data_IF_468341513294
#
_entry.id   IF_468341513294
#
_cell.length_a   1.000
_cell.length_b   1.000
_cell.length_c   1.000
_cell.angle_alpha   90.00
_cell.angle_beta   90.00
_cell.angle_gamma   90.00
#
_symmetry.space_group_name_H-M   'P 1'
#
loop_
_entity.id
_entity.type
_entity.pdbx_description
1 polymer ?
#
# COMPACT_ATOMS: atom_id res chain seq x y z
N UNK A 1 20.97 19.90 -4.63
CA UNK A 1 19.59 19.59 -3.69
C UNK A 1 20.32 19.93 -1.95
N UNK A 2 19.98 21.03 -1.37
CA UNK A 2 19.89 21.52 0.00
C UNK A 2 19.75 20.26 0.61
N UNK A 3 20.67 19.84 2.24
CA UNK A 3 20.31 19.26 3.03
C UNK A 3 19.13 19.59 4.00
N UNK A 4 18.40 20.76 3.55
CA UNK A 4 17.10 21.37 4.55
C UNK A 4 16.58 20.11 3.27
N UNK A 5 16.41 20.60 2.34
CA UNK A 5 14.95 19.56 1.08
C UNK A 5 14.96 18.40 1.45
N UNK A 6 16.20 17.54 1.33
CA UNK A 6 16.60 16.33 1.67
C UNK A 6 16.10 15.83 2.85
N UNK A 7 16.21 16.40 4.09
CA UNK A 7 15.31 15.89 5.31
C UNK A 7 13.98 16.31 5.17
N UNK A 8 13.47 16.93 4.77
CA UNK A 8 12.04 17.56 4.80
C UNK A 8 11.55 16.26 3.75
N UNK A 9 11.86 16.25 3.02
CA UNK A 9 11.10 15.22 2.03
C UNK A 9 11.04 13.53 2.47
N UNK A 10 12.30 13.38 3.39
CA UNK A 10 12.46 12.20 4.29
C UNK A 10 11.27 12.09 5.41
N UNK A 11 11.41 13.25 6.08
CA UNK A 11 10.10 12.97 7.09
C UNK A 11 8.70 13.31 6.39
N UNK A 12 8.60 13.70 5.35
CA UNK A 12 7.15 13.63 4.55
C UNK A 12 7.06 12.15 4.31
N UNK A 13 8.38 11.29 3.63
CA UNK A 13 7.69 9.95 3.23
C UNK A 13 7.46 8.94 4.68
N UNK A 14 8.35 9.42 5.75
CA UNK A 14 7.97 8.70 6.74
C UNK A 14 7.02 8.91 7.28
N UNK A 15 6.37 10.22 7.63
CA UNK A 15 5.11 10.25 8.12
C UNK A 15 3.56 9.84 6.89
N UNK A 16 3.96 10.09 5.56
CA UNK A 16 3.17 9.21 4.94
C UNK A 16 2.70 7.60 4.76
N UNK A 17 4.58 6.92 5.01
CA UNK A 17 4.28 5.52 4.93
C UNK A 17 4.03 4.96 6.34
N UNK A 18 4.02 5.53 7.74
CA UNK A 18 3.25 5.54 9.08
C UNK A 18 1.76 5.71 8.79
N UNK A 19 0.92 6.94 8.14
CA UNK A 19 0.12 7.24 8.41
C UNK A 19 -0.87 6.09 7.07
N UNK A 20 -0.34 6.21 6.06
CA UNK A 20 -0.86 5.37 5.24
C UNK A 20 -0.93 3.96 6.05
N UNK A 21 0.31 3.47 6.09
CA UNK A 21 0.05 1.98 6.69
C UNK A 21 -0.81 1.76 7.77
N UNK A 22 -0.95 2.81 8.72
CA UNK A 22 -1.91 2.72 9.95
C UNK A 22 -3.10 2.67 9.29
N UNK A 23 -3.46 3.71 8.66
CA UNK A 23 -4.75 3.83 8.07
C UNK A 23 -5.59 2.51 7.13
N UNK A 24 -4.23 1.49 5.97
CA UNK A 24 -4.64 0.60 5.39
C UNK A 24 -4.82 0.13 6.58
N UNK A 25 -3.85 -0.78 7.79
CA UNK A 25 -4.39 -1.28 8.41
C UNK A 25 -5.84 -1.64 9.34
N UNK A 26 -6.04 -0.17 9.50
CA UNK A 26 -7.31 -0.08 10.69
C UNK A 26 -8.45 -0.32 9.37
N UNK A 27 -8.42 0.05 7.68
CA UNK A 27 -9.19 0.04 6.88
C UNK A 27 -9.70 -1.31 7.00
N UNK A 28 -8.71 -2.74 6.76
CA UNK A 28 -8.44 -3.52 6.93
C UNK A 28 -9.28 -4.52 7.99
N UNK A 29 -8.85 -4.05 8.61
CA UNK A 29 -9.76 -4.94 10.13
C UNK A 29 -10.85 -3.80 10.43
N UNK A 30 -11.17 -2.96 9.92
CA UNK A 30 -12.06 -2.54 10.09
C UNK A 30 -13.48 -3.22 8.78
N UNK A 31 -12.80 -3.87 7.96
CA UNK A 31 -13.83 -4.72 6.66
C UNK A 31 -13.96 -5.58 7.12
N UNK A 32 -12.86 -6.68 7.90
CA UNK A 32 -13.69 -7.72 7.90
C UNK A 32 -14.21 -8.21 9.48
N UNK A 33 -14.44 -6.99 10.33
CA UNK A 33 -14.95 -7.17 11.50
C UNK A 33 -16.16 -6.39 11.03
N UNK A 34 -16.58 -5.53 10.06
CA UNK A 34 -18.21 -5.46 9.94
C UNK A 34 -18.22 -6.33 9.03
N UNK A 35 -17.85 -7.64 8.08
CA UNK A 35 -18.31 -8.31 6.93
C UNK A 35 -17.40 -9.49 6.96
N UNK A 36 -17.81 -10.26 8.55
CA UNK A 36 -16.42 -11.66 8.52
C UNK A 36 -17.02 -12.63 7.32
N UNK A 37 -18.34 -12.58 7.16
CA UNK A 37 -18.65 -13.88 6.40
C UNK A 37 -17.76 -13.44 5.12
N UNK A 38 -17.22 -12.32 4.61
CA UNK A 38 -16.97 -11.98 2.97
C UNK A 38 -18.31 -12.62 1.99
N UNK A 39 -17.75 -12.26 1.01
CA UNK A 39 -18.70 -12.62 -0.20
C UNK A 39 -18.03 -12.89 -1.41
N UNK A 40 -18.77 -14.58 -0.84
CA UNK A 40 -17.53 -15.13 -2.51
C UNK A 40 -18.26 -14.82 -3.98
N UNK A 41 -19.67 -14.16 -4.03
CA UNK A 41 -20.13 -13.68 -4.76
C UNK A 41 -19.80 -12.00 -4.83
N UNK A 42 -19.91 -11.48 -6.24
CA UNK A 42 -19.68 -10.23 -5.68
C UNK A 42 -21.33 -9.24 -6.38
N UNK A 43 -22.20 -9.93 -6.72
CA UNK A 43 -23.58 -9.74 -6.72
C UNK A 43 -23.89 -9.47 -5.16
N UNK A 44 -23.96 -10.44 -3.80
CA UNK A 44 -24.06 -10.56 -3.09
C UNK A 44 -23.45 -9.15 -1.75
N UNK A 45 -22.43 -8.48 -2.43
CA UNK A 45 -22.02 -7.24 -1.75
C UNK A 45 -22.92 -6.11 -1.87
N UNK A 46 -23.77 -6.23 -2.80
CA UNK A 46 -25.03 -5.12 -2.65
C UNK A 46 -25.90 -5.58 -1.56
N UNK A 47 -26.45 -6.96 -1.39
CA UNK A 47 -27.08 -6.83 0.10
C UNK A 47 -25.74 -6.76 1.40
N UNK A 48 -24.80 -7.20 1.58
CA UNK A 48 -24.25 -7.02 2.80
C UNK A 48 -24.08 -5.25 2.54
N UNK A 49 -23.76 -4.42 1.68
CA UNK A 49 -23.91 -2.84 1.86
C UNK A 49 -24.84 -2.47 1.81
N UNK A 50 -26.43 -2.83 1.68
CA UNK A 50 -27.38 -2.54 2.02
C UNK A 50 -27.68 -2.56 3.44
N UNK A 51 -27.27 -3.89 4.66
CA UNK A 51 -27.32 -4.03 5.72
C UNK A 51 -26.85 -3.01 6.18
N UNK A 52 -25.54 -2.36 5.89
CA UNK A 52 -24.42 -2.08 6.43
C UNK A 52 -24.05 -0.28 6.09
N UNK A 53 -24.50 0.43 5.59
CA UNK A 53 -24.92 1.27 4.14
C UNK A 53 -23.42 2.35 4.77
N UNK A 54 -23.67 2.67 5.92
CA UNK A 54 -23.28 3.62 6.51
C UNK A 54 -21.43 3.02 6.96
N UNK A 55 -21.04 1.53 7.42
CA UNK A 55 -20.25 1.41 7.57
C UNK A 55 -19.30 0.77 6.14
N UNK A 56 -19.95 0.28 4.90
CA UNK A 56 -19.25 0.06 3.80
C UNK A 56 -18.95 1.86 3.28
N UNK A 57 -19.27 2.76 3.80
CA UNK A 57 -19.18 4.14 2.75
C UNK A 57 -17.72 4.49 3.76
N UNK A 58 -17.77 4.06 5.16
CA UNK A 58 -16.34 4.55 5.92
C UNK A 58 -15.12 3.82 5.25
N UNK A 59 -15.84 2.79 5.17
CA UNK A 59 -14.51 1.66 4.86
C UNK A 59 -13.71 1.94 3.71
N UNK A 60 -14.91 2.41 2.63
CA UNK A 60 -14.44 3.03 1.14
C UNK A 60 -13.44 4.11 1.50
N UNK A 61 -14.14 5.00 2.45
CA UNK A 61 -13.10 6.37 2.40
C UNK A 61 -11.56 6.17 3.07
N UNK A 62 -11.89 4.82 4.18
CA UNK A 62 -10.81 4.84 5.08
C UNK A 62 -9.55 3.97 3.73
N UNK A 63 -9.81 3.31 3.04
CA UNK A 63 -8.76 2.77 1.89
C UNK A 63 -8.17 3.42 1.08
N UNK A 64 -9.79 4.33 0.60
CA UNK A 64 -9.34 5.54 -0.40
C UNK A 64 -7.88 6.33 0.68
N UNK A 65 -8.36 6.66 1.39
CA UNK A 65 -7.10 8.13 2.12
C UNK A 65 -5.75 6.93 2.38
N UNK A 66 -5.94 5.43 2.78
CA UNK A 66 -4.90 4.97 3.00
C UNK A 66 -4.09 4.88 1.61
N UNK A 67 -4.29 4.54 0.47
CA UNK A 67 -4.22 4.84 -0.95
C UNK A 67 -3.31 5.57 -1.42
N UNK A 68 -4.12 6.97 -1.09
CA UNK A 68 -3.46 8.12 -1.21
C UNK A 68 -2.69 8.99 -1.00
N UNK A 69 -2.29 8.54 0.34
CA UNK A 69 -1.03 8.54 1.31
C UNK A 69 -0.08 7.86 0.64
N UNK A 70 -0.30 6.10 0.63
CA UNK A 70 0.49 5.08 0.16
C UNK A 70 1.12 5.89 -0.85
N UNK A 71 0.71 6.10 -2.02
CA UNK A 71 1.06 6.03 -3.35
C UNK A 71 2.62 7.41 -3.28
N UNK A 72 2.21 8.76 -2.56
CA UNK A 72 3.32 9.42 -2.77
C UNK A 72 4.62 8.74 -1.17
N UNK A 73 3.79 8.19 -0.26
CA UNK A 73 5.10 7.56 0.10
C UNK A 73 5.99 6.44 -0.14
N UNK A 74 5.53 5.79 -1.43
CA UNK A 74 6.10 4.36 -2.25
C UNK A 74 7.14 5.48 -2.97
N UNK A 75 6.32 7.02 -3.56
CA UNK A 75 7.35 7.26 -4.57
C UNK A 75 8.94 7.65 -3.67
N UNK A 76 8.35 8.28 -2.37
CA UNK A 76 9.17 8.68 -1.60
C UNK A 76 10.38 7.92 -1.20
N UNK A 77 9.84 6.71 -0.44
CA UNK A 77 10.66 5.35 -0.31
C UNK A 77 11.74 4.84 -1.24
N UNK A 78 10.87 4.64 -2.67
CA UNK A 78 11.49 4.68 -3.92
C UNK A 78 12.83 5.51 -4.00
N UNK A 79 12.58 6.58 -3.98
CA UNK A 79 13.53 7.64 -3.68
C UNK A 79 14.80 7.57 -2.93
N UNK A 80 14.35 7.18 -2.25
CA UNK A 80 15.56 7.49 -0.67
C UNK A 80 16.51 5.72 -1.20
N UNK A 81 15.60 4.22 -1.55
CA UNK A 81 16.25 3.62 -1.92
C UNK A 81 17.17 3.72 -2.98
N UNK A 82 16.72 4.55 -4.31
CA UNK A 82 17.46 4.40 -5.38
C UNK A 82 19.07 4.71 -5.69
N UNK A 83 19.20 6.00 -3.92
CA UNK A 83 20.28 6.30 -4.00
C UNK A 83 21.34 4.77 -3.31
N UNK A 84 20.68 4.10 -2.89
CA UNK A 84 21.63 2.96 -2.72
C UNK A 84 21.31 1.49 -3.83
N UNK A 85 20.29 1.36 -3.70
CA UNK A 85 19.72 0.09 -5.20
C UNK A 85 18.93 0.59 -5.75
N UNK A 86 19.17 0.79 -7.31
CA UNK A 86 18.80 1.67 -8.46
C UNK A 86 17.70 0.99 -8.59
N UNK A 87 18.19 -0.47 -9.00
CA UNK A 87 17.73 -1.52 -9.83
C UNK A 87 16.01 -1.70 -8.85
N UNK A 88 16.19 -2.26 -7.33
CA UNK A 88 15.17 -2.33 -6.68
C UNK A 88 14.25 -1.18 -6.47
N UNK A 89 15.14 0.54 -6.33
CA UNK A 89 13.86 1.39 -6.51
C UNK A 89 13.12 1.08 -7.47
N UNK A 90 13.73 1.23 -8.97
CA UNK A 90 12.91 1.39 -10.07
C UNK A 90 11.64 -0.01 -10.20
N UNK A 91 12.40 -0.93 -10.08
CA UNK A 91 11.35 -2.18 -10.23
C UNK A 91 10.12 -2.06 -9.30
N UNK A 92 10.68 -2.16 -7.93
CA UNK A 92 9.62 -2.39 -6.91
C UNK A 92 8.79 -0.85 -6.93
N UNK A 93 9.63 0.23 -7.37
CA UNK A 93 8.65 1.53 -7.27
C UNK A 93 7.47 1.48 -8.11
N UNK A 94 8.07 1.18 -9.46
CA UNK A 94 7.43 1.36 -10.74
C UNK A 94 5.91 -0.21 -10.34
N UNK A 95 6.38 -1.26 -9.88
CA UNK A 95 5.70 -2.04 -9.51
C UNK A 95 4.15 -1.85 -8.73
N UNK A 96 4.78 -1.31 -7.46
CA UNK A 96 4.48 -0.47 -6.37
C UNK A 96 2.78 0.10 -6.97
N UNK A 97 3.74 1.37 -7.30
CA UNK A 97 2.50 2.53 -7.63
C UNK A 97 1.86 2.33 -8.91
N UNK A 98 1.81 1.52 -9.84
CA UNK A 98 1.15 0.58 -10.66
C UNK A 98 -0.18 -0.20 -10.30
N UNK A 99 0.31 -0.92 -9.01
CA UNK A 99 -0.13 -1.63 -7.98
C UNK A 99 -1.81 -0.87 -6.94
N UNK A 100 -0.75 0.21 -6.64
CA UNK A 100 -1.87 1.18 -5.75
C UNK A 100 -2.34 2.43 -6.44
N UNK A 101 -2.15 2.58 -7.98
CA UNK A 101 -3.04 3.20 -8.76
C UNK A 101 -4.15 2.45 -9.15
N UNK A 102 -3.91 1.33 -9.79
CA UNK A 102 -5.07 0.14 -10.11
C UNK A 102 -5.99 0.03 -8.76
N UNK A 103 -5.61 0.14 -7.42
CA UNK A 103 -6.36 -0.38 -6.14
C UNK A 103 -7.16 0.53 -6.28
N UNK A 104 -6.38 2.07 -6.60
CA UNK A 104 -7.22 2.78 -5.74
C UNK A 104 -8.63 3.19 -6.67
N UNK A 105 -7.91 2.85 -8.12
CA UNK A 105 -9.37 2.80 -9.54
C UNK A 105 -10.52 1.42 -9.23
N UNK A 106 -10.09 0.34 -8.79
CA UNK A 106 -10.79 -1.02 -8.11
C UNK A 106 -11.41 -0.54 -6.79
N UNK A 107 -10.59 -0.43 -5.68
CA UNK A 107 -11.37 0.19 -4.37
C UNK A 107 -12.58 1.11 -4.67
N UNK A 108 -12.16 2.56 -5.49
CA UNK A 108 -13.00 3.34 -5.62
C UNK A 108 -14.34 3.07 -6.50
N UNK A 109 -14.04 2.59 -7.35
CA UNK A 109 -15.13 2.19 -8.50
C UNK A 109 -16.34 0.91 -7.49
N UNK A 110 -15.30 0.10 -7.60
CA UNK A 110 -15.72 -1.13 -7.00
C UNK A 110 -16.76 -0.74 -5.48
N UNK A 111 -16.47 -0.70 -4.55
CA UNK A 111 -16.93 -0.39 -3.42
C UNK A 111 -18.06 0.70 -3.23
N UNK A 112 -17.96 2.14 -3.94
CA UNK A 112 -18.81 2.67 -4.12
C UNK A 112 -19.66 2.65 -5.01
N UNK A 113 -19.78 1.46 -6.21
CA UNK A 113 -20.82 1.28 -7.33
C UNK A 113 -21.77 -0.22 -6.45
N UNK A 114 -20.86 -0.59 -5.35
CA UNK A 114 -22.20 -1.65 -4.62
C UNK A 114 -22.98 -0.30 -3.32
N UNK A 115 -21.91 0.39 -2.77
CA UNK A 115 -22.68 1.10 -1.99
C UNK A 115 -23.46 2.29 -2.49
N UNK A 116 -23.64 2.74 -4.08
CA UNK A 116 -24.57 3.58 -5.24
C UNK A 116 -25.78 2.56 -5.07
N UNK A 117 -25.66 1.08 -5.64
CA UNK A 117 -26.58 0.12 -5.89
C UNK A 117 -27.57 -0.36 -4.74
N UNK A 118 -26.85 -0.39 -3.03
CA UNK A 118 -27.42 -0.55 -2.31
C UNK A 118 -28.36 0.81 -1.95
N UNK A 119 -27.57 1.84 -1.64
CA UNK A 119 -28.55 2.94 -1.80
C UNK A 119 -29.41 3.27 -2.46
N UNK A 120 -29.24 3.26 -3.75
CA UNK A 120 -30.62 2.96 -4.36
C UNK A 120 -31.71 2.00 -4.47
N UNK A 121 -31.43 0.91 -3.58
CA UNK A 121 -32.45 -0.35 -3.17
C UNK A 121 -32.55 -1.46 -4.64
N UNK A 122 -31.48 -0.95 -5.26
CA UNK A 122 -31.28 -2.35 -6.26
C UNK A 122 -30.93 -3.39 -5.17
N UNK A 123 -31.26 -4.74 -5.55
CA UNK A 123 -31.28 -6.13 -4.84
C UNK A 123 -29.87 -6.49 -5.58
N UNK A 124 -29.43 -8.17 -5.14
CA UNK A 124 -28.22 -8.47 -5.50
C UNK A 124 -28.43 -9.02 -6.95
N UNK A 125 -29.82 -9.86 -7.15
CA UNK A 125 -30.44 -10.48 -8.03
C UNK A 125 -30.28 -9.46 -9.61
N UNK A 126 -31.05 -8.58 -9.15
CA UNK A 126 -31.12 -7.59 -10.07
C UNK A 126 -29.92 -6.89 -10.57
N UNK A 127 -28.67 -6.67 -9.88
CA UNK A 127 -27.52 -6.22 -10.17
C UNK A 127 -26.37 -7.61 -10.54
N UNK A 128 -27.02 -8.75 -10.34
CA UNK A 128 -26.09 -9.89 -10.91
C UNK A 128 -25.60 -10.22 -11.86
N UNK A 129 -26.59 -9.99 -13.18
CA UNK A 129 -26.14 -10.02 -14.62
C UNK A 129 -24.98 -9.07 -15.19
N UNK A 130 -25.23 -7.33 -13.84
CA UNK A 130 -23.70 -6.88 -14.57
C UNK A 130 -22.63 -7.32 -13.86
N UNK A 131 -22.64 -7.84 -12.43
CA UNK A 131 -21.63 -8.18 -12.13
C UNK A 131 -21.01 -9.06 -12.63
N UNK A 132 -21.62 -10.55 -12.94
CA UNK A 132 -21.14 -11.18 -13.43
C UNK A 132 -20.56 -11.20 -14.91
N UNK A 133 -21.09 -10.49 -15.71
CA UNK A 133 -20.36 -9.23 -17.16
C UNK A 133 -19.06 -9.02 -16.82
N UNK A 134 -18.88 -7.71 -15.50
CA UNK A 134 -17.90 -7.51 -14.88
C UNK A 134 -16.65 -8.45 -15.09
N UNK A 135 -17.21 -9.27 -13.91
CA UNK A 135 -16.40 -10.71 -13.33
C UNK A 135 -15.90 -11.58 -14.59
N UNK A 136 -16.37 -11.49 -15.67
CA UNK A 136 -15.90 -12.06 -16.89
C UNK A 136 -15.49 -11.81 -17.77
N UNK A 137 -15.07 -10.37 -17.84
CA UNK A 137 -14.42 -10.07 -18.42
C UNK A 137 -13.17 -9.37 -18.29
N UNK A 138 -12.38 -9.80 -19.51
CA UNK A 138 -10.98 -10.08 -19.44
C UNK A 138 -9.91 -8.81 -18.83
N UNK A 139 -9.95 -7.29 -19.49
CA UNK A 139 -9.86 -6.71 -18.83
C UNK A 139 -9.56 -5.99 -17.56
N UNK A 140 -10.80 -6.36 -17.23
CA UNK A 140 -11.70 -5.97 -15.81
C UNK A 140 -10.40 -7.01 -15.13
N UNK A 141 -10.56 -8.64 -14.94
CA UNK A 141 -10.05 -9.16 -14.45
C UNK A 141 -8.00 -9.15 -15.00
N UNK A 142 -7.61 -8.61 -16.04
CA UNK A 142 -6.57 -7.91 -16.49
C UNK A 142 -5.92 -6.97 -14.88
N UNK A 143 -6.81 -5.61 -14.65
CA UNK A 143 -6.33 -4.93 -14.29
C UNK A 143 -6.87 -4.80 -12.45
N UNK A 144 -7.23 -6.00 -11.91
CA UNK A 144 -7.26 -6.81 -10.40
C UNK A 144 -6.28 -7.54 -10.44
N UNK A 145 -5.79 -8.27 -11.59
CA UNK A 145 -4.41 -9.09 -11.59
C UNK A 145 -2.96 -7.84 -11.34
N UNK A 146 -3.13 -6.81 -12.08
CA UNK A 146 -1.56 -5.91 -12.09
C UNK A 146 -2.09 -5.37 -10.28
N UNK A 147 -3.18 -5.13 -10.16
CA UNK A 147 -3.28 -4.23 -8.45
C UNK A 147 -2.57 -5.33 -7.89
N UNK A 148 -2.85 -6.30 -7.48
CA UNK A 148 -3.00 -7.25 -6.37
C UNK A 148 -1.23 -7.87 -6.85
N UNK A 149 -0.91 -8.12 -8.13
CA UNK A 149 0.44 -8.66 -7.92
C UNK A 149 1.35 -7.28 -7.91
N UNK A 150 1.24 -6.17 -8.29
CA UNK A 150 1.69 -5.06 -8.98
C UNK A 150 1.86 -4.63 -7.17
N UNK A 151 0.95 -4.53 -6.42
CA UNK A 151 1.63 -4.47 -4.71
C UNK A 151 1.82 -5.28 -4.19
N UNK A 152 1.37 -6.41 -4.18
CA UNK A 152 2.12 -7.90 -3.49
C UNK A 152 4.22 -7.58 -3.94
N UNK A 153 4.12 -7.50 -5.20
CA UNK A 153 5.60 -7.96 -5.46
C UNK A 153 6.53 -6.13 -5.41
N UNK A 154 5.45 -5.52 -5.69
CA UNK A 154 6.64 -4.02 -5.58
C UNK A 154 6.41 -3.94 -4.14
N UNK A 155 5.96 -3.96 -3.39
CA UNK A 155 6.02 -4.18 -2.01
C UNK A 155 7.26 -4.56 -1.46
N UNK A 156 7.08 -5.57 -1.82
CA UNK A 156 8.37 -6.96 -1.18
C UNK A 156 9.42 -6.47 -2.13
N UNK A 157 9.33 -6.33 -3.17
CA UNK A 157 11.18 -5.84 -3.79
C UNK A 157 11.24 -4.06 -3.16
N UNK A 158 10.55 -3.20 -2.89
CA UNK A 158 11.16 -2.47 -2.24
C UNK A 158 11.68 -2.76 -0.62
N UNK A 159 10.67 -3.16 -0.05
CA UNK A 159 11.03 -3.76 1.23
C UNK A 159 12.44 -4.32 1.82
N UNK A 160 12.56 -5.79 0.81
CA UNK A 160 13.75 -6.54 0.84
C UNK A 160 14.94 -5.44 0.30
N UNK A 161 14.77 -4.74 -0.78
CA UNK A 161 15.60 -3.40 -0.98
C UNK A 161 16.19 -2.69 -0.08
N UNK A 162 15.05 -2.26 1.08
CA UNK A 162 15.64 -1.24 1.96
C UNK A 162 16.37 -2.01 2.72
N UNK A 163 16.15 -3.50 3.25
CA UNK A 163 16.54 -4.11 3.76
C UNK A 163 17.98 -4.15 3.52
N UNK A 164 17.98 -4.77 2.05
CA UNK A 164 19.96 -5.14 1.62
C UNK A 164 20.73 -3.28 1.54
N UNK A 165 19.89 -2.52 1.47
CA UNK A 165 20.44 -0.93 1.44
C UNK A 165 20.53 -0.83 3.21
N UNK A 166 20.36 -1.71 3.99
CA UNK A 166 20.44 -1.66 5.25
C UNK A 166 19.78 0.00 5.95
N UNK A 167 18.79 0.13 5.28
CA UNK A 167 17.38 1.09 5.77
C UNK A 167 16.84 0.60 6.83
N UNK A 168 16.42 -0.49 6.83
CA UNK A 168 15.96 -1.13 7.73
C UNK A 168 15.78 -2.97 7.98
N UNK A 169 15.88 -3.27 9.11
CA UNK A 169 16.41 -4.74 9.86
C UNK A 169 15.04 -5.75 9.36
N UNK A 170 15.96 -7.27 9.28
CA UNK A 170 15.68 -8.05 8.43
C UNK A 170 13.69 -8.16 8.65
N UNK A 171 13.69 -8.14 9.93
CA UNK A 171 12.36 -8.39 10.41
C UNK A 171 10.85 -7.42 9.56
N UNK A 172 11.57 -6.27 8.53
CA UNK A 172 10.74 -5.48 8.45
C UNK A 172 9.79 -5.79 7.43
N UNK A 173 10.82 -6.63 5.86
CA UNK A 173 10.43 -7.22 4.94
C UNK A 173 9.83 -8.78 5.35
N UNK A 174 10.10 -9.26 6.40
CA UNK A 174 9.47 -11.29 6.91
C UNK A 174 8.16 -10.23 7.49
N UNK A 175 8.35 -9.44 8.00
CA UNK A 175 6.55 -8.92 8.78
C UNK A 175 5.62 -8.83 7.64
N UNK A 176 6.20 -8.05 6.58
CA UNK A 176 5.42 -8.06 5.36
C UNK A 176 4.69 -8.58 4.57
N UNK A 177 5.87 -9.75 4.05
CA UNK A 177 6.15 -11.07 3.32
C UNK A 177 4.92 -11.73 4.13
N UNK A 178 4.50 -11.96 5.48
CA UNK A 178 3.84 -12.67 6.84
C UNK A 178 2.83 -12.43 6.52
N UNK A 179 2.43 -10.96 6.86
CA UNK A 179 1.08 -10.56 6.58
C UNK A 179 0.77 -10.60 4.97
N UNK A 180 0.66 -10.17 3.97
CA UNK A 180 0.64 -10.38 2.51
C UNK A 180 0.24 -11.66 2.15
N UNK A 181 1.49 -13.10 2.73
CA UNK A 181 1.06 -14.40 2.68
C UNK A 181 -0.19 -14.76 3.49
N UNK A 182 -0.38 -14.51 4.70
CA UNK A 182 -1.68 -14.61 5.79
C UNK A 182 -3.25 -14.26 5.29
N UNK A 183 -2.81 -13.05 4.63
CA UNK A 183 -3.91 -12.44 3.94
C UNK A 183 -4.64 -13.00 2.73
N UNK A 184 -3.31 -13.62 1.97
CA UNK A 184 -4.10 -14.57 0.91
C UNK A 184 -4.82 -15.88 1.20
N UNK A 185 -4.04 -16.80 2.15
CA UNK A 185 -4.11 -17.96 3.00
C UNK A 185 -5.10 -18.24 3.47
N UNK A 186 -5.56 -17.21 4.40
CA UNK A 186 -6.56 -17.44 5.67
C UNK A 186 -7.50 -16.29 5.49
N UNK A 187 -8.65 -16.92 6.13
CA UNK A 187 -9.75 -16.51 5.82
C UNK A 187 -10.41 -15.99 7.39
N UNK A 188 -10.96 -15.32 7.73
CA UNK A 188 -11.91 -15.35 9.31
C UNK A 188 -11.07 -13.96 10.15
N UNK A 189 -12.46 -13.32 10.89
CA UNK A 189 -11.38 -11.70 11.77
C UNK A 189 -10.56 -11.80 12.58
N UNK A 190 -10.20 -13.10 13.28
CA UNK A 190 -8.48 -12.88 14.15
C UNK A 190 -7.51 -12.69 13.65
N UNK A 191 -7.61 -13.41 12.45
CA UNK A 191 -6.28 -13.49 11.52
C UNK A 191 -6.10 -12.41 10.28
N UNK A 192 -7.21 -11.64 10.02
CA UNK A 192 -7.25 -10.78 9.33
C UNK A 192 -7.36 -9.16 10.26
N UNK A 193 -6.98 -9.49 11.23
CA UNK A 193 -6.52 -8.42 12.14
C UNK A 193 -5.46 -8.92 12.52
N UNK A 194 -4.63 -9.81 12.83
CA UNK A 194 -3.82 -10.06 13.18
C UNK A 194 -2.69 -9.61 11.42
N UNK A 195 -3.02 -9.87 10.69
CA UNK A 195 -2.66 -9.54 9.20
C UNK A 195 -2.74 -7.87 9.18
N UNK A 196 -3.38 -7.05 9.55
CA UNK A 196 -3.63 -5.69 9.80
C UNK A 196 -2.34 -5.04 10.70
N UNK A 197 -2.55 -5.61 11.87
CA UNK A 197 -1.20 -5.47 12.96
C UNK A 197 0.00 -6.01 12.14
N UNK A 198 0.18 -6.51 11.31
CA UNK A 198 1.36 -6.94 10.63
C UNK A 198 2.14 -6.17 9.65
N UNK A 199 1.07 -5.64 8.81
CA UNK A 199 0.99 -4.53 8.08
C UNK A 199 1.30 -3.45 8.38
N UNK A 200 0.40 -2.66 9.44
CA UNK A 200 1.24 -1.71 10.32
C UNK A 200 2.49 -1.35 10.82
N UNK A 201 3.14 -2.88 11.64
CA UNK A 201 4.48 -2.95 11.86
C UNK A 201 5.36 -3.24 10.61
N UNK A 202 5.21 -3.42 9.57
CA UNK A 202 6.12 -3.11 8.55
C UNK A 202 6.14 -2.02 7.99
N UNK A 203 4.90 -1.08 7.80
CA UNK A 203 5.15 0.24 7.54
C UNK A 203 5.67 1.30 8.19
N UNK A 204 5.54 0.43 9.86
CA UNK A 204 6.05 1.74 10.71
C UNK A 204 7.62 1.41 10.87
N UNK A 205 7.91 -0.12 10.80
CA UNK A 205 9.47 0.07 10.27
C UNK A 205 10.42 0.05 9.07
N UNK A 206 9.18 0.19 8.04
CA UNK A 206 9.87 1.25 6.50
C UNK A 206 10.16 2.83 7.03
N UNK A 207 8.80 3.45 7.64
CA UNK A 207 8.71 4.30 8.00
C UNK A 207 10.27 5.10 8.86
N UNK A 208 10.43 4.26 10.09
CA UNK A 208 11.80 4.54 11.01
C UNK A 208 12.83 4.31 9.95
N UNK A 209 12.76 3.50 9.17
CA UNK A 209 14.37 3.41 8.05
C UNK A 209 14.72 4.87 7.16
N UNK A 210 13.55 4.75 6.67
CA UNK A 210 13.46 6.42 5.95
C UNK A 210 14.01 7.75 6.48
N UNK A 211 13.10 7.69 7.83
CA UNK A 211 13.29 8.98 9.06
C UNK A 211 15.35 8.67 9.55
N UNK A 212 15.52 7.64 9.99
CA UNK A 212 16.83 7.20 10.46
C UNK A 212 17.96 7.11 8.97
N UNK A 213 17.80 7.12 7.95
CA UNK A 213 18.49 6.92 7.08
C UNK A 213 19.07 8.66 6.35
N UNK A 214 19.70 9.24 7.06
CA UNK A 214 20.31 10.62 6.83
C UNK A 214 21.32 10.64 6.53
N UNK A 215 21.70 11.87 4.89
CA UNK A 215 22.59 11.79 4.00
C UNK A 215 23.97 11.57 4.64
N UNK A 216 24.99 10.61 4.88
CA UNK A 216 26.10 11.01 5.44
C UNK A 216 26.77 12.22 4.75
N UNK A 217 26.90 13.34 5.58
CA UNK A 217 27.98 14.38 4.98
C UNK A 217 29.07 13.26 3.94
N UNK A 218 29.25 14.10 2.71
CA UNK A 218 30.20 13.77 1.83
C UNK A 218 31.38 14.43 2.80
N UNK A 219 32.60 13.06 2.87
CA UNK A 219 33.59 13.90 3.49
C UNK A 219 34.42 15.04 3.05
N UNK A 220 34.16 16.05 3.63
CA UNK A 220 34.62 17.14 3.09
C UNK A 220 35.96 17.26 2.44
N UNK A 221 35.89 17.10 1.37
CA UNK A 221 36.97 16.56 -0.01
C UNK A 221 38.21 17.86 0.76
N UNK A 222 39.57 16.66 1.24
CA UNK A 222 40.20 17.57 1.61
C UNK A 222 41.13 17.96 0.49
N UNK A 223 40.83 19.40 0.25
CA UNK A 223 41.74 20.51 -0.86
C UNK A 223 42.80 19.95 -0.38
N UNK A 224 43.59 19.21 -0.86
CA UNK A 224 45.26 19.65 -1.15
C UNK A 224 45.63 20.63 -1.55
N UNK A 225 46.38 21.69 -0.28
CA UNK A 225 46.77 22.85 -0.80
C UNK A 225 47.55 22.77 -1.99
N UNK A 226 47.36 23.33 -3.07
CA UNK A 226 48.36 23.59 -3.69
C UNK A 226 49.86 24.12 -3.82
N UNK A 227 50.57 23.03 -3.62
CA UNK A 227 52.15 23.61 -3.69
C UNK A 227 52.56 24.05 -4.51
N UNK A 228 53.24 25.68 -4.13
CA UNK A 228 53.67 26.77 -4.92
C UNK A 228 54.68 26.12 -5.49
N UNK A 229 55.32 26.72 -6.59
CA UNK A 229 56.09 26.22 -7.15
C UNK A 229 57.59 27.01 -7.09
N UNK A 230 58.58 26.42 -6.81
CA UNK A 230 59.71 27.10 -6.49
C UNK A 230 60.37 27.84 -7.71
#
# INVERSE_FOLDING_TARGET
>A
MDDRTGRRMGRLTAGALLTGGVLYGVANAFYWVMFPDGVSESAGNVTVAAGHLGAWRVETVLFALAHLLLLPATLGLATVLGRHKPVAATIGGATALLGLYFSTVHLWQYNAFFGALAGGGVDADAARPVTEAIDGDPFVMASFAVWLLGWLVGLLVLAFGAWRARLVALWVPLVLTAGQVLDLATEGVPLKVAVSVLMVAGFAGLALGVERSRPVAEPASTTTPATAPA
#
